data_IF_850781028859
#
_entry.id   IF_850781028859
#
_cell.length_a   1.000
_cell.length_b   1.000
_cell.length_c   1.000
_cell.angle_alpha   90.00
_cell.angle_beta   90.00
_cell.angle_gamma   90.00
#
_symmetry.space_group_name_H-M   'P 1'
#
loop_
_entity.id
_entity.type
_entity.pdbx_description
1 polymer ?
#
# COMPACT_ATOMS: atom_id res chain seq x y z
N UNK A 1 -28.05 -5.77 -1.62
CA UNK A 1 -27.21 -6.19 -1.03
C UNK A 1 -27.43 -6.96 0.16
N UNK A 2 -28.60 -6.65 0.72
CA UNK A 2 -29.17 -7.73 2.05
C UNK A 2 -29.29 -8.80 1.60
N UNK A 3 -30.23 -9.54 0.03
CA UNK A 3 -30.03 -10.60 -0.11
C UNK A 3 -28.97 -11.25 0.02
N UNK A 4 -27.44 -10.62 -0.47
CA UNK A 4 -26.38 -11.70 -0.45
C UNK A 4 -25.92 -12.16 0.88
N UNK A 5 -26.13 -10.93 1.89
CA UNK A 5 -26.00 -11.05 3.47
C UNK A 5 -26.86 -12.21 3.94
N UNK A 6 -28.34 -12.14 3.51
CA UNK A 6 -28.96 -13.05 4.03
C UNK A 6 -28.67 -14.54 3.89
N UNK A 7 -27.94 -14.80 1.83
CA UNK A 7 -27.64 -15.56 1.58
C UNK A 7 -26.52 -16.15 2.27
N UNK A 8 -25.73 -15.19 2.61
CA UNK A 8 -24.53 -15.68 3.12
C UNK A 8 -24.75 -16.00 4.57
N UNK A 9 -25.30 -15.83 5.20
CA UNK A 9 -26.00 -16.30 6.55
C UNK A 9 -26.34 -17.32 6.65
N UNK A 10 -27.30 -17.67 5.78
CA UNK A 10 -27.82 -19.28 5.87
C UNK A 10 -26.83 -20.01 5.87
N UNK A 11 -26.21 -19.67 4.37
CA UNK A 11 -24.99 -20.52 4.48
C UNK A 11 -24.09 -20.88 5.14
N UNK A 12 -23.59 -20.49 6.26
CA UNK A 12 -22.54 -20.23 6.95
C UNK A 12 -23.39 -21.37 8.15
N UNK A 13 -24.65 -21.01 8.37
CA UNK A 13 -25.33 -22.11 9.16
C UNK A 13 -25.16 -23.14 8.95
N UNK A 14 -25.15 -24.02 7.97
CA UNK A 14 -24.31 -24.99 7.34
C UNK A 14 -23.38 -25.75 7.75
N UNK A 15 -22.90 -24.79 8.46
CA UNK A 15 -21.24 -25.10 8.80
C UNK A 15 -20.97 -24.92 10.09
N UNK A 16 -22.29 -24.36 10.56
CA UNK A 16 -22.89 -24.32 12.45
C UNK A 16 -22.25 -23.27 12.40
N UNK A 17 -21.59 -22.36 11.86
CA UNK A 17 -21.09 -21.03 12.05
C UNK A 17 -21.93 -19.71 12.07
N UNK A 18 -21.76 -18.61 12.85
CA UNK A 18 -22.80 -17.62 12.60
C UNK A 18 -21.75 -16.15 12.86
N UNK A 19 -22.04 -15.38 12.24
CA UNK A 19 -22.03 -14.11 12.53
C UNK A 19 -22.17 -13.78 13.28
N UNK A 20 -21.11 -12.39 13.64
CA UNK A 20 -20.93 -11.79 15.46
C UNK A 20 -21.07 -10.20 15.20
N UNK A 21 -22.46 -9.63 15.31
CA UNK A 21 -23.11 -8.81 14.86
C UNK A 21 -21.93 -7.64 15.09
N UNK A 22 -21.45 -7.58 16.77
CA UNK A 22 -20.51 -6.68 17.24
C UNK A 22 -19.15 -6.44 15.90
N UNK A 23 -18.64 -7.97 15.47
CA UNK A 23 -17.67 -7.96 14.73
C UNK A 23 -17.92 -6.77 13.57
N UNK A 24 -18.90 -7.40 12.66
CA UNK A 24 -19.52 -7.22 11.62
C UNK A 24 -19.45 -5.83 11.47
N UNK A 25 -19.06 -5.01 10.21
CA UNK A 25 -19.28 -3.27 10.65
C UNK A 25 -19.65 -3.16 9.09
N UNK A 26 -20.66 -1.85 8.53
CA UNK A 26 -20.54 -1.36 6.79
C UNK A 26 -20.19 -0.23 6.73
N UNK A 27 -19.17 -0.53 5.90
CA UNK A 27 -18.21 0.73 5.41
C UNK A 27 -18.75 0.62 4.13
N UNK A 28 -19.50 2.33 3.68
CA UNK A 28 -20.19 2.82 2.55
C UNK A 28 -18.92 3.38 1.68
N UNK A 29 -18.84 2.91 0.26
CA UNK A 29 -17.31 3.33 -0.51
C UNK A 29 -18.60 4.45 -1.26
N UNK A 30 -17.70 5.50 -1.62
CA UNK A 30 -18.50 6.40 -2.95
C UNK A 30 -20.00 6.57 -3.28
N UNK A 31 -21.13 6.23 -1.79
CA UNK A 31 -22.49 5.91 -1.50
C UNK A 31 -23.19 7.56 -1.84
N UNK A 32 -23.67 7.44 -2.67
CA UNK A 32 -24.80 8.72 -2.48
C UNK A 32 -26.39 8.86 -2.34
N UNK A 33 -26.85 7.38 -2.15
CA UNK A 33 -28.22 7.26 -2.05
C UNK A 33 -28.44 7.66 -0.50
N UNK A 34 -29.53 7.41 -0.25
CA UNK A 34 -30.25 6.97 1.33
C UNK A 34 -29.38 5.83 1.85
N UNK A 35 -29.03 5.88 2.91
CA UNK A 35 -27.91 4.93 3.56
C UNK A 35 -29.20 3.35 3.65
N UNK A 36 -27.99 2.38 3.34
CA UNK A 36 -29.23 1.52 3.72
C UNK A 36 -28.69 0.27 4.97
N UNK A 37 -29.89 0.19 5.28
CA UNK A 37 -29.87 -0.53 6.54
C UNK A 37 -29.85 -2.07 6.27
N UNK A 38 -28.64 -2.50 7.04
CA UNK A 38 -28.08 -3.78 6.60
C UNK A 38 -28.72 -4.70 8.21
N UNK A 39 -29.26 -5.58 8.01
CA UNK A 39 -29.35 -6.69 8.90
C UNK A 39 -28.72 -7.72 9.01
N UNK A 40 -28.56 -8.19 10.19
CA UNK A 40 -28.11 -9.70 10.21
C UNK A 40 -28.75 -10.41 11.65
N UNK A 41 -29.69 -11.24 11.37
CA UNK A 41 -31.02 -11.86 11.98
C UNK A 41 -31.96 -10.97 12.22
N UNK A 42 -32.04 -10.17 13.85
CA UNK A 42 -32.87 -9.08 14.24
C UNK A 42 -31.69 -7.88 14.93
N UNK A 43 -30.28 -7.92 14.58
CA UNK A 43 -29.18 -6.64 15.23
C UNK A 43 -29.31 -5.82 13.73
N UNK A 44 -28.95 -4.89 13.85
CA UNK A 44 -28.68 -3.75 12.92
C UNK A 44 -26.76 -3.88 12.68
N UNK A 45 -26.76 -3.65 11.95
CA UNK A 45 -25.13 -3.81 11.58
C UNK A 45 -24.87 -2.33 11.65
N UNK A 46 -23.93 -2.47 12.51
CA UNK A 46 -23.25 -0.82 12.71
C UNK A 46 -22.18 -0.57 11.49
N UNK A 47 -22.58 0.87 10.96
CA UNK A 47 -21.86 1.50 10.13
C UNK A 47 -20.92 2.60 10.74
N UNK A 48 -19.27 2.13 10.09
CA UNK A 48 -18.39 2.74 10.43
C UNK A 48 -17.71 3.76 9.29
N UNK A 49 -16.91 4.90 9.71
CA UNK A 49 -16.21 5.18 8.52
C UNK A 49 -15.15 5.01 7.98
N UNK A 50 -14.44 4.22 9.05
CA UNK A 50 -13.03 3.81 9.01
C UNK A 50 -12.96 2.24 9.72
N UNK A 51 -12.77 1.40 8.93
CA UNK A 51 -12.49 0.16 9.27
C UNK A 51 -11.27 -0.75 9.22
N UNK A 52 -10.52 -1.23 10.04
CA UNK A 52 -9.36 -1.49 10.30
C UNK A 52 -9.80 -3.65 9.41
N UNK A 53 -8.96 -3.82 7.97
CA UNK A 53 -9.00 -5.18 7.89
C UNK A 53 -7.93 -5.72 7.55
N UNK A 54 -7.49 -6.96 7.95
CA UNK A 54 -5.77 -7.41 7.91
C UNK A 54 -4.48 -6.45 8.54
N UNK A 55 -4.88 -5.32 9.02
CA UNK A 55 -4.30 -4.26 10.14
C UNK A 55 -4.08 -3.55 8.77
N UNK A 56 -4.60 -3.13 7.74
CA UNK A 56 -5.07 -2.23 6.80
C UNK A 56 -6.05 -1.43 7.30
N UNK A 57 -6.05 0.16 7.36
CA UNK A 57 -7.19 1.24 7.14
C UNK A 57 -7.77 1.52 6.20
N UNK A 58 -8.86 0.65 5.75
CA UNK A 58 -9.94 1.19 4.70
C UNK A 58 -11.03 2.48 5.30
N UNK A 59 -10.83 3.70 4.52
CA UNK A 59 -11.86 5.16 4.19
C UNK A 59 -12.59 4.97 3.63
N UNK A 60 -13.98 5.65 3.92
CA UNK A 60 -14.80 5.81 2.51
C UNK A 60 -14.63 6.82 1.23
N UNK A 61 -13.05 7.56 1.38
CA UNK A 61 -13.05 8.10 -0.25
C UNK A 61 -11.75 7.19 -0.32
N UNK A 62 -11.39 6.06 -0.07
CA UNK A 62 -10.54 5.10 -0.66
C UNK A 62 -9.22 5.09 -1.01
N UNK A 63 -8.74 7.00 -0.33
CA UNK A 63 -7.74 7.36 0.08
C UNK A 63 -6.18 6.85 0.59
N UNK A 64 -5.32 6.52 0.78
CA UNK A 64 -4.06 5.75 1.18
C UNK A 64 -3.83 7.01 1.97
N UNK A 65 -3.94 8.36 2.13
CA UNK A 65 -3.51 8.86 3.03
C UNK A 65 -4.01 8.86 4.67
N UNK A 66 -4.89 8.08 4.87
CA UNK A 66 -5.36 7.64 6.35
C UNK A 66 -4.35 6.59 6.67
N UNK A 67 -4.54 5.75 5.73
CA UNK A 67 -3.52 4.22 6.28
C UNK A 67 -2.18 5.07 6.28
N UNK A 68 -1.49 5.95 5.53
CA UNK A 68 -0.34 6.21 5.43
C UNK A 68 -0.20 7.03 6.87
N UNK A 69 -1.09 7.62 7.44
CA UNK A 69 -1.22 8.00 8.82
C UNK A 69 -0.84 7.21 9.79
N UNK A 70 -1.68 6.31 9.69
CA UNK A 70 -1.82 5.45 10.63
C UNK A 70 -0.73 4.57 11.04
N UNK A 71 0.00 3.92 9.35
CA UNK A 71 1.14 3.35 9.56
C UNK A 71 2.42 4.33 10.07
N UNK A 72 2.56 5.52 10.01
CA UNK A 72 3.50 6.64 10.96
C UNK A 72 2.91 6.56 12.11
N UNK A 73 1.87 6.70 12.76
CA UNK A 73 1.26 6.43 14.28
C UNK A 73 1.81 5.25 14.83
N UNK A 74 1.78 3.99 14.00
CA UNK A 74 2.41 2.87 14.44
C UNK A 74 3.97 2.54 14.60
N UNK A 75 4.31 2.74 13.39
CA UNK A 75 5.36 3.57 13.51
C UNK A 75 6.44 4.08 14.20
N UNK A 76 5.96 5.22 14.50
CA UNK A 76 6.04 6.09 15.81
C UNK A 76 5.99 5.29 17.26
N UNK A 77 4.90 4.42 17.57
CA UNK A 77 4.67 3.84 18.68
C UNK A 77 6.23 2.66 18.92
N UNK A 78 6.84 2.25 17.87
CA UNK A 78 7.68 1.30 17.73
C UNK A 78 8.55 1.64 17.90
N UNK A 79 8.93 3.12 17.44
CA UNK A 79 10.56 3.93 17.77
C UNK A 79 10.26 3.93 18.65
N UNK A 80 9.64 4.40 19.60
CA UNK A 80 9.91 5.13 21.27
C UNK A 80 9.94 4.23 21.95
N UNK A 81 9.16 3.09 22.11
CA UNK A 81 9.45 1.64 22.76
C UNK A 81 10.93 0.99 22.71
N UNK A 82 11.32 1.39 21.57
CA UNK A 82 13.12 1.05 21.09
C UNK A 82 13.88 2.44 21.84
N UNK A 83 13.36 3.28 22.41
CA UNK A 83 13.69 4.77 22.89
C UNK A 83 15.11 4.60 23.60
N UNK A 84 15.27 3.42 24.62
CA UNK A 84 16.41 3.15 25.46
C UNK A 84 17.63 2.47 24.40
N UNK A 85 17.35 1.70 23.25
CA UNK A 85 18.32 1.23 22.43
C UNK A 85 18.61 1.87 21.56
N UNK A 86 18.49 2.96 21.35
CA UNK A 86 18.73 4.78 20.28
C UNK A 86 19.83 5.23 20.85
N UNK A 87 19.77 5.39 22.56
CA UNK A 87 20.80 6.01 23.32
C UNK A 87 22.00 4.71 23.89
N UNK A 88 22.41 3.61 23.35
CA UNK A 88 23.41 3.59 23.98
C UNK A 88 24.22 3.33 23.01
N UNK A 89 25.55 3.52 23.61
CA UNK A 89 27.10 3.90 22.74
C UNK A 89 27.68 2.51 22.40
N UNK A 90 27.39 1.56 22.88
CA UNK A 90 28.43 0.40 23.16
C UNK A 90 27.76 -0.42 21.93
N UNK A 91 26.88 -0.41 21.44
CA UNK A 91 26.17 -0.36 19.78
C UNK A 91 26.45 -0.43 18.90
N UNK A 92 26.56 -0.86 17.81
CA UNK A 92 27.51 -0.18 16.50
C UNK A 92 26.60 0.32 15.99
N UNK A 93 26.15 2.03 15.04
CA UNK A 93 25.62 2.78 14.35
C UNK A 93 24.98 1.65 13.37
N UNK A 94 25.71 0.83 12.65
CA UNK A 94 25.06 -0.31 11.72
C UNK A 94 24.07 -0.84 11.96
N UNK A 95 24.39 -2.00 13.56
CA UNK A 95 23.68 -2.70 13.87
C UNK A 95 22.20 -2.22 14.67
N UNK A 96 22.19 -0.59 14.84
CA UNK A 96 21.47 -0.27 15.56
C UNK A 96 20.20 -0.16 13.86
N UNK A 97 21.02 0.69 12.77
CA UNK A 97 20.19 0.85 11.30
C UNK A 97 19.67 -0.68 11.26
N UNK A 98 20.19 -1.69 11.00
CA UNK A 98 19.55 -2.80 11.06
C UNK A 98 18.10 -3.01 11.95
N UNK A 99 18.20 -2.78 13.28
CA UNK A 99 17.03 -2.80 13.93
C UNK A 99 16.13 -2.23 13.53
N UNK A 100 16.08 -0.77 13.27
CA UNK A 100 15.55 0.58 12.78
C UNK A 100 14.77 -0.11 11.23
N UNK A 101 15.37 -0.76 10.97
CA UNK A 101 14.87 -1.31 9.26
C UNK A 101 13.80 -2.38 9.21
N UNK A 102 14.07 -3.15 10.50
CA UNK A 102 13.67 -4.49 11.01
C UNK A 102 11.74 -4.47 11.49
N UNK A 103 12.61 -3.10 12.55
CA UNK A 103 11.14 -2.78 13.11
C UNK A 103 10.73 -1.63 13.56
N UNK A 104 11.02 -0.94 12.82
CA UNK A 104 10.26 0.57 12.78
C UNK A 104 9.65 0.58 11.14
N UNK A 105 10.77 0.63 10.45
CA UNK A 105 10.39 0.59 8.62
C UNK A 105 9.76 -0.54 7.93
N UNK A 106 9.36 -1.36 8.66
CA UNK A 106 8.81 -2.77 8.72
C UNK A 106 7.14 -2.51 8.97
N UNK A 107 6.81 -2.02 9.99
CA UNK A 107 6.16 -1.47 10.87
C UNK A 107 5.43 -0.38 9.08
N UNK A 108 6.13 0.97 9.26
CA UNK A 108 5.56 1.96 8.51
C UNK A 108 5.43 1.33 7.02
N UNK A 109 5.95 0.72 6.00
CA UNK A 109 5.94 0.58 4.88
C UNK A 109 4.84 -1.14 4.81
N UNK A 110 4.48 -1.39 5.89
CA UNK A 110 3.44 -2.33 5.52
C UNK A 110 2.00 -2.14 4.74
N UNK A 111 1.93 -2.94 3.87
CA UNK A 111 1.10 -2.69 2.99
C UNK A 111 1.24 -1.67 1.68
N UNK A 112 2.95 -1.47 1.68
CA UNK A 112 2.97 -0.29 0.17
C UNK A 112 2.99 -0.66 -0.85
N UNK A 113 3.06 -2.22 -0.95
CA UNK A 113 2.67 -3.09 -2.47
C UNK A 113 1.41 -2.34 -3.26
N UNK A 114 0.42 -2.24 -2.02
CA UNK A 114 -1.00 -2.22 -2.66
C UNK A 114 -1.40 -0.14 -2.52
N UNK A 115 -0.36 0.26 -2.52
CA UNK A 115 -0.75 1.99 -1.92
C UNK A 115 -0.53 2.56 -3.75
N UNK A 116 -1.76 3.09 -3.78
CA UNK A 116 -1.68 4.30 -4.81
C UNK A 116 -1.11 5.69 -4.14
N UNK A 117 0.58 5.31 -4.48
CA UNK A 117 1.27 6.89 -3.70
C UNK A 117 1.33 7.95 -4.60
N UNK A 118 1.26 9.01 -4.15
CA UNK A 118 1.60 9.86 -4.51
C UNK A 118 3.00 11.08 -4.14
N UNK A 119 3.15 12.16 -4.19
CA UNK A 119 4.29 12.62 -4.29
C UNK A 119 4.45 12.87 -2.66
N UNK A 120 3.14 13.86 -2.29
CA UNK A 120 2.95 14.22 -1.30
C UNK A 120 2.84 12.62 0.05
N UNK A 121 2.68 11.78 -0.34
CA UNK A 121 2.62 10.67 0.16
C UNK A 121 3.87 10.35 0.50
N UNK A 122 4.76 10.16 -0.38
CA UNK A 122 6.15 9.58 -0.27
C UNK A 122 7.12 10.67 0.84
N UNK A 123 6.79 11.55 0.37
CA UNK A 123 7.51 12.90 1.59
C UNK A 123 7.07 12.32 2.73
N UNK A 124 5.77 12.40 3.20
CA UNK A 124 4.97 12.12 4.55
C UNK A 124 6.29 11.08 5.31
N UNK A 125 6.39 9.98 4.47
CA UNK A 125 7.30 8.86 5.02
C UNK A 125 8.24 9.35 5.03
N UNK A 126 8.92 10.02 4.31
CA UNK A 126 10.51 10.28 4.43
C UNK A 126 11.09 10.91 5.16
N UNK A 127 10.14 12.13 5.49
CA UNK A 127 10.23 12.85 6.73
C UNK A 127 9.99 12.56 7.83
N UNK A 128 9.37 11.46 8.53
CA UNK A 128 8.96 10.45 9.36
C UNK A 128 10.22 9.67 9.48
N UNK A 129 10.69 9.21 8.24
CA UNK A 129 12.08 7.99 8.19
C UNK A 129 13.45 9.16 8.76
N UNK A 130 13.25 9.75 8.02
CA UNK A 130 14.69 10.88 8.26
C UNK A 130 14.67 11.65 9.80
N UNK A 131 13.34 11.43 10.24
CA UNK A 131 13.48 11.90 11.85
C UNK A 131 14.12 10.92 12.66
N UNK A 132 13.48 9.78 12.22
CA UNK A 132 14.14 8.94 12.71
C UNK A 132 15.63 8.38 12.87
N UNK A 133 16.04 8.57 11.44
CA UNK A 133 17.41 8.51 11.25
C UNK A 133 18.37 9.29 11.91
N UNK A 134 17.75 10.89 11.78
CA UNK A 134 18.50 11.43 12.90
C UNK A 134 18.52 11.43 14.07
N UNK A 135 17.89 10.90 14.85
CA UNK A 135 17.48 10.67 15.75
C UNK A 135 18.48 9.65 16.29
N UNK A 136 18.50 7.94 15.92
CA UNK A 136 19.67 7.70 15.83
C UNK A 136 20.92 7.76 15.36
N UNK A 137 21.30 9.15 14.89
CA UNK A 137 22.23 9.32 14.26
C UNK A 137 23.14 10.46 15.53
N UNK A 138 21.97 11.01 16.32
CA UNK A 138 22.39 11.67 17.27
C UNK A 138 22.62 13.15 16.29
N UNK A 139 22.39 13.40 14.91
CA UNK A 139 22.67 14.79 14.08
C UNK A 139 21.20 15.55 14.77
N UNK A 140 21.28 16.42 15.50
CA UNK A 140 20.62 17.77 15.48
C UNK A 140 20.08 18.00 14.00
N UNK A 141 19.40 18.93 13.70
CA UNK A 141 19.23 20.16 12.52
C UNK A 141 20.12 20.86 12.36
N UNK A 142 20.66 21.47 13.11
CA UNK A 142 21.68 22.62 12.93
C UNK A 142 23.12 22.04 12.57
N UNK A 143 23.41 21.29 12.25
CA UNK A 143 24.45 20.70 12.04
C UNK A 143 24.72 20.57 10.49
N UNK A 144 23.33 20.76 9.56
CA UNK A 144 23.10 21.26 8.07
C UNK A 144 23.68 19.98 7.71
N UNK A 145 23.35 18.65 7.54
CA UNK A 145 24.15 17.09 7.40
C UNK A 145 22.67 16.86 6.10
N UNK A 146 23.45 16.67 4.81
CA UNK A 146 22.21 16.20 3.90
C UNK A 146 21.99 14.96 4.43
N UNK A 147 19.99 14.75 3.81
CA UNK A 147 19.68 13.13 4.04
C UNK A 147 20.37 12.22 3.57
N UNK A 148 21.12 12.78 2.49
CA UNK A 148 21.90 11.32 1.98
C UNK A 148 23.07 10.71 2.89
N UNK A 149 23.66 11.77 3.63
CA UNK A 149 24.73 11.44 4.43
C UNK A 149 24.21 10.57 5.89
N UNK A 150 23.22 11.09 6.35
CA UNK A 150 22.31 10.81 7.35
C UNK A 150 22.49 9.28 7.10
N UNK A 151 21.54 8.85 6.23
CA UNK A 151 21.13 7.64 5.62
C UNK A 151 22.29 6.78 5.31
N UNK A 152 23.43 6.99 4.47
CA UNK A 152 24.48 6.59 4.55
C UNK A 152 25.29 5.62 5.68
N UNK A 153 25.11 6.56 6.63
CA UNK A 153 25.90 6.56 7.28
C UNK A 153 25.04 5.60 8.63
N UNK A 154 23.56 5.53 8.85
CA UNK A 154 22.70 4.91 9.81
C UNK A 154 23.07 3.46 8.96
N UNK A 155 22.35 3.60 7.69
CA UNK A 155 22.29 2.18 7.29
C UNK A 155 22.95 1.10 6.22
N UNK A 156 24.53 2.07 5.99
CA UNK A 156 25.64 1.68 5.36
C UNK A 156 24.99 1.77 3.74
N UNK A 157 26.24 1.12 3.23
CA UNK A 157 25.87 2.12 1.60
C UNK A 157 25.04 1.17 1.04
N UNK A 158 24.45 0.17 1.24
CA UNK A 158 23.18 -0.24 0.94
C UNK A 158 22.02 -0.13 1.12
N UNK A 159 21.87 1.06 2.19
CA UNK A 159 20.87 2.10 2.83
C UNK A 159 19.98 2.46 1.50
N UNK A 160 18.72 1.94 1.44
CA UNK A 160 17.91 2.33 0.30
C UNK A 160 17.32 3.42 0.96
N UNK A 161 17.10 4.23 0.31
CA UNK A 161 15.67 5.55 0.64
C UNK A 161 13.71 4.78 0.74
N UNK A 162 13.10 5.49 1.51
CA UNK A 162 11.69 4.85 1.03
C UNK A 162 11.51 4.93 0.07
N UNK A 163 11.45 5.70 -0.80
CA UNK A 163 11.07 5.43 -1.49
C UNK A 163 11.42 4.64 -2.68
N UNK A 164 12.60 4.47 -2.70
CA UNK A 164 13.09 3.23 -3.47
C UNK A 164 12.76 1.67 -3.12
N UNK A 165 12.57 1.39 -1.53
CA UNK A 165 12.22 0.61 -0.71
C UNK A 165 10.66 0.28 -1.49
N UNK A 166 9.83 1.17 -1.23
CA UNK A 166 8.18 1.17 -1.97
C UNK A 166 8.13 0.98 -3.27
N UNK A 167 9.33 1.45 -4.03
CA UNK A 167 9.15 1.26 -5.37
C UNK A 167 9.60 -0.64 -5.68
N UNK A 168 10.31 -1.03 -5.04
CA UNK A 168 10.50 -2.17 -5.00
C UNK A 168 9.68 -3.26 -4.31
N UNK A 169 8.62 -3.14 -3.62
CA UNK A 169 7.71 -3.52 -2.96
C UNK A 169 6.62 -3.81 -3.99
N UNK A 170 5.84 -2.46 -4.88
CA UNK A 170 5.42 -2.73 -5.76
C UNK A 170 5.75 -2.98 -6.79
N UNK A 171 7.00 -3.22 -7.33
CA UNK A 171 7.52 -3.76 -8.15
C UNK A 171 6.94 -5.87 -8.52
N UNK A 172 7.98 -5.96 -7.41
CA UNK A 172 7.67 -7.38 -6.57
C UNK A 172 6.54 -7.89 -6.69
N UNK A 173 5.41 -7.39 -6.24
CA UNK A 173 3.65 -7.75 -5.89
C UNK A 173 3.82 -7.59 -7.26
N UNK A 174 3.86 -6.75 -8.33
CA UNK A 174 3.23 -6.80 -9.88
C UNK A 174 3.95 -7.95 -10.58
N UNK A 175 4.84 -8.38 -10.04
CA UNK A 175 5.31 -9.61 -10.81
C UNK A 175 5.12 -10.77 -10.12
N UNK A 176 4.84 -10.74 -8.99
CA UNK A 176 4.31 -11.98 -8.51
C UNK A 176 2.38 -12.21 -8.94
N UNK A 177 2.09 -11.28 -8.92
CA UNK A 177 0.55 -10.53 -9.74
C UNK A 177 0.52 -11.39 -11.11
N UNK A 178 1.40 -10.92 -12.10
CA UNK A 178 1.69 -11.00 -13.22
C UNK A 178 1.81 -12.50 -13.90
N UNK A 179 2.84 -13.27 -12.34
CA UNK A 179 2.96 -14.81 -12.62
C UNK A 179 1.67 -15.64 -12.17
N UNK A 180 0.93 -14.89 -11.40
CA UNK A 180 -0.45 -15.80 -11.18
C UNK A 180 -1.25 -16.80 -12.50
N UNK A 181 -1.94 -17.71 -12.34
CA UNK A 181 -3.40 -18.08 -12.89
C UNK A 181 -4.28 -16.92 -12.70
N UNK A 182 -4.84 -16.93 -13.94
CA UNK A 182 -5.77 -16.22 -14.41
C UNK A 182 -6.92 -15.99 -13.56
N UNK A 183 -7.83 -17.22 -12.84
CA UNK A 183 -8.57 -17.56 -11.98
C UNK A 183 -8.29 -16.91 -10.37
N UNK A 184 -7.30 -16.45 -10.27
CA UNK A 184 -6.81 -16.47 -8.71
C UNK A 184 -7.21 -14.55 -8.55
N UNK A 185 -8.27 -14.29 -7.63
CA UNK A 185 -8.48 -13.19 -7.32
C UNK A 185 -7.70 -11.84 -7.48
N UNK A 186 -6.51 -11.97 -7.10
CA UNK A 186 -5.75 -10.61 -7.40
C UNK A 186 -5.32 -10.63 -8.72
N UNK A 187 -5.05 -10.98 -9.45
CA UNK A 187 -4.69 -11.41 -10.99
C UNK A 187 -6.41 -10.90 -11.75
N UNK A 188 -7.19 -11.43 -11.55
CA UNK A 188 -8.33 -10.93 -11.66
C UNK A 188 -8.91 -9.14 -11.54
N UNK A 189 -8.43 -9.41 -10.46
CA UNK A 189 -9.17 -7.73 -9.55
C UNK A 189 -7.78 -6.25 -10.18
N UNK A 190 -6.88 -7.05 -10.60
CA UNK A 190 -5.77 -5.77 -11.55
C UNK A 190 -6.25 -5.63 -13.00
N UNK A 191 -6.90 -7.41 -13.60
CA UNK A 191 -6.74 -7.26 -14.88
C UNK A 191 -8.18 -6.76 -15.04
N UNK A 192 -9.30 -6.29 -13.83
CA UNK A 192 -10.48 -5.94 -14.44
C UNK A 192 -10.66 -4.55 -14.76
N UNK A 193 -11.41 -4.71 -15.81
CA UNK A 193 -12.03 -2.99 -16.36
C UNK A 193 -12.48 -2.56 -15.49
N UNK A 194 -12.67 -1.76 -14.55
CA UNK A 194 -13.87 -0.94 -14.25
C UNK A 194 -14.79 -0.69 -15.00
N UNK A 195 -15.70 -1.22 -14.93
CA UNK A 195 -16.99 -1.34 -15.68
C UNK A 195 -18.06 0.38 -15.57
N UNK A 196 -18.58 0.30 -17.36
CA UNK A 196 -19.23 1.79 -17.34
C UNK A 196 -20.30 2.08 -16.49
N UNK A 197 -20.60 1.51 -15.64
CA UNK A 197 -21.46 1.85 -14.10
C UNK A 197 -20.59 2.73 -13.06
N UNK A 198 -19.31 3.03 -13.46
CA UNK A 198 -18.54 3.18 -12.11
C UNK A 198 -18.23 4.80 -12.44
N UNK A 199 -18.76 5.97 -12.47
CA UNK A 199 -18.76 7.06 -12.48
C UNK A 199 -17.59 7.83 -11.50
N UNK A 200 -16.47 7.95 -11.60
CA UNK A 200 -15.57 8.62 -10.93
C UNK A 200 -16.37 10.17 -10.56
N UNK A 201 -16.13 10.00 -8.73
CA UNK A 201 -16.64 11.50 -8.15
C UNK A 201 -16.04 12.47 -9.38
N UNK A 202 -16.54 13.46 -9.42
CA UNK A 202 -16.22 14.61 -10.35
C UNK A 202 -15.30 15.75 -8.78
N UNK A 203 -14.12 15.85 -9.52
CA UNK A 203 -12.91 16.19 -8.50
C UNK A 203 -11.55 16.22 -9.46
N UNK A 204 -10.34 16.60 -8.86
CA UNK A 204 -8.82 16.17 -9.04
C UNK A 204 -8.91 14.82 -9.34
N UNK A 205 -8.02 14.48 -10.24
CA UNK A 205 -7.70 12.89 -10.52
C UNK A 205 -6.93 12.06 -9.67
N UNK A 206 -8.17 11.64 -8.78
CA UNK A 206 -7.29 10.48 -8.03
C UNK A 206 -5.95 9.57 -8.56
N UNK A 207 -5.17 9.60 -8.46
CA UNK A 207 -3.92 8.54 -9.04
C UNK A 207 -4.58 7.29 -8.52
N UNK A 208 -4.72 6.47 -10.20
CA UNK A 208 -5.01 5.23 -9.18
C UNK A 208 -3.92 4.33 -9.01
N UNK A 209 -3.55 3.22 -8.53
CA UNK A 209 -2.45 1.84 -8.74
C UNK A 209 -2.13 1.55 -9.84
N UNK A 210 -3.35 1.16 -10.80
CA UNK A 210 -3.17 0.98 -12.32
C UNK A 210 -2.34 2.11 -12.78
N UNK A 211 -2.24 3.46 -13.01
CA UNK A 211 -1.86 4.63 -13.56
C UNK A 211 0.03 4.98 -12.95
N UNK A 212 -0.35 4.32 -11.62
CA UNK A 212 1.06 4.14 -10.50
C UNK A 212 1.78 3.71 -10.78
N UNK A 213 1.46 2.43 -11.54
CA UNK A 213 2.38 1.17 -11.89
C UNK A 213 2.73 1.54 -13.31
N UNK A 214 2.16 1.84 -14.57
CA UNK A 214 2.47 2.67 -15.53
C UNK A 214 3.15 3.60 -15.59
N UNK A 215 3.17 4.43 -14.54
CA UNK A 215 4.37 5.39 -14.26
C UNK A 215 5.66 4.85 -14.06
N UNK A 216 5.60 3.96 -13.29
CA UNK A 216 6.52 3.38 -12.09
C UNK A 216 7.59 2.10 -13.37
N UNK A 217 6.86 1.70 -14.21
CA UNK A 217 7.13 0.76 -15.29
C UNK A 217 7.45 1.23 -16.88
N UNK A 218 7.49 3.19 -17.12
CA UNK A 218 7.53 3.55 -18.01
C UNK A 218 9.40 3.90 -18.57
N UNK A 219 10.11 3.33 -17.73
CA UNK A 219 12.02 3.10 -18.18
C UNK A 219 11.89 1.69 -18.66
N UNK A 220 10.65 0.80 -18.68
CA UNK A 220 10.60 -0.35 -19.70
C UNK A 220 10.35 -0.27 -20.74
N UNK A 221 9.37 1.22 -21.34
CA UNK A 221 8.61 1.33 -22.41
C UNK A 221 9.75 1.15 -23.73
N UNK A 222 10.94 1.12 -23.56
CA UNK A 222 12.62 1.07 -24.73
C UNK A 222 13.73 -0.11 -24.31
N UNK A 223 13.46 -0.95 -25.32
CA UNK A 223 14.57 -1.85 -25.09
C UNK A 223 15.65 -1.39 -26.52
N UNK A 224 16.98 -0.69 -26.00
CA UNK A 224 17.30 -0.22 -27.19
C UNK A 224 17.14 1.13 -27.54
N UNK A 225 17.21 0.63 -29.28
CA UNK A 225 16.34 1.72 -29.88
C UNK A 225 14.95 1.85 -30.43
N UNK A 226 14.50 0.69 -29.39
CA UNK A 226 13.40 0.23 -30.13
C UNK A 226 12.03 0.36 -29.05
N UNK A 227 10.89 1.16 -29.31
CA UNK A 227 10.03 0.88 -28.52
C UNK A 227 8.89 -0.19 -28.76
N UNK A 228 8.83 -0.53 -27.06
CA UNK A 228 7.17 -1.39 -26.66
C UNK A 228 5.97 -0.36 -26.63
N UNK A 229 4.99 -0.96 -27.09
CA UNK A 229 3.56 -0.82 -27.24
C UNK A 229 3.30 -0.68 -25.74
N UNK A 230 2.15 0.34 -25.42
CA UNK A 230 1.24 -0.07 -24.43
C UNK A 230 1.89 1.13 -23.37
N UNK A 231 3.17 1.54 -23.74
CA UNK A 231 2.99 3.34 -22.33
C UNK A 231 2.81 4.13 -23.00
N UNK A 232 2.27 4.43 -24.50
CA UNK A 232 1.97 5.43 -25.25
C UNK A 232 0.89 6.26 -24.82
N UNK A 233 0.74 7.80 -25.12
CA UNK A 233 -0.23 8.72 -24.79
C UNK A 233 -1.20 7.90 -25.77
N UNK A 234 -1.11 7.41 -26.90
CA UNK A 234 -2.04 6.94 -28.10
C UNK A 234 -2.55 5.41 -27.90
N UNK A 235 -1.82 4.41 -27.05
CA UNK A 235 -1.76 3.29 -26.69
C UNK A 235 -2.95 3.33 -25.62
N UNK A 236 -3.30 1.80 -26.06
CA UNK A 236 -4.39 1.80 -25.25
C UNK A 236 -4.24 1.26 -23.47
N UNK A 237 -4.79 1.77 -22.80
CA UNK A 237 -4.26 1.89 -21.31
C UNK A 237 -3.92 0.82 -20.44
N UNK A 238 -4.50 -0.90 -21.05
CA UNK A 238 -3.97 -1.47 -20.67
C UNK A 238 -3.02 -2.29 -21.09
N UNK A 239 -2.23 -2.14 -22.31
CA UNK A 239 -1.49 -2.66 -23.39
C UNK A 239 -0.12 -2.83 -22.62
N UNK A 240 0.19 -1.87 -22.09
CA UNK A 240 1.21 -2.12 -21.35
C UNK A 240 1.73 -3.26 -19.89
N UNK A 241 0.68 -3.36 -19.74
CA UNK A 241 0.26 -5.11 -18.19
C UNK A 241 0.46 -6.26 -19.20
N UNK A 242 -0.29 -5.99 -21.09
CA UNK A 242 -0.19 -7.61 -21.27
C UNK A 242 1.50 -7.26 -21.84
N UNK A 243 1.54 -6.14 -22.24
CA UNK A 243 3.68 -6.93 -22.62
C UNK A 243 4.16 -6.89 -21.22
N UNK A 244 3.99 -6.35 -19.97
CA UNK A 244 4.58 -6.65 -19.16
C UNK A 244 4.40 -8.56 -18.57
N UNK A 245 2.88 -8.64 -18.86
CA UNK A 245 2.59 -9.92 -18.42
C UNK A 245 3.46 -11.26 -19.63
N UNK A 246 3.17 -10.88 -20.79
CA UNK A 246 4.42 -11.66 -21.58
C UNK A 246 5.59 -11.89 -21.24
N UNK A 247 6.63 -10.54 -20.96
CA UNK A 247 7.88 -10.28 -20.28
C UNK A 247 7.82 -11.13 -19.09
N UNK A 248 7.00 -11.81 -17.87
CA UNK A 248 7.44 -12.22 -16.74
C UNK A 248 6.95 -13.73 -17.12
N UNK A 249 5.88 -14.12 -18.17
CA UNK A 249 5.81 -15.74 -18.66
C UNK A 249 6.98 -15.92 -19.03
N UNK A 250 7.72 -15.61 -20.37
CA UNK A 250 9.13 -15.70 -21.08
C UNK A 250 10.09 -16.08 -19.81
N UNK A 251 10.38 -15.64 -18.71
CA UNK A 251 11.01 -16.17 -17.91
C UNK A 251 11.21 -17.42 -17.06
N UNK A 252 9.89 -17.92 -17.62
CA UNK A 252 9.91 -19.62 -16.76
C UNK A 252 10.14 -20.50 -17.53
N UNK A 253 10.98 -20.29 -18.77
CA UNK A 253 11.18 -20.81 -19.64
C UNK A 253 12.71 -21.04 -19.88
#
# INVERSE_FOLDING_TARGET
>A
MQSLLITLSNNTRIFEMRFSPLKCKMLLQDWVALTPELMIGSEVIERVDRFTYLGSLISPCGLVCDEISARIQKARLAFTNLCHLWRRRDIRLSTIGRVCCAAVRSVLLYGSETWPVRVEDIRRLLVFDHRCLRNIARISRDHRVSNAVVRKRVLGKDGKSIDEVVKVHQLRWLGHVLRMPNDRLPRCAMFCCIGVCWKKARGGQAKTWHKSMKSLTSGLSHVGRCRLLGWGPRDDSDRWLETLNDMAQNRLQ
#
